data_IF_889619539580
#
_entry.id   IF_889619539580
#
_cell.length_a   1.000
_cell.length_b   1.000
_cell.length_c   1.000
_cell.angle_alpha   90.00
_cell.angle_beta   90.00
_cell.angle_gamma   90.00
#
_symmetry.space_group_name_H-M   'P 1'
#
loop_
_entity.id
_entity.type
_entity.pdbx_description
1 polymer ?
#
# COMPACT_ATOMS: atom_id res chain seq x y z
N UNK A 1 17.57 12.46 -7.32
CA UNK A 1 16.69 11.56 -6.12
C UNK A 1 17.73 11.84 -4.95
N UNK A 2 17.64 12.14 -3.13
CA UNK A 2 18.45 12.45 -2.40
C UNK A 2 18.31 11.68 -1.10
N UNK A 3 19.56 11.54 -0.67
CA UNK A 3 19.69 10.97 0.52
C UNK A 3 19.84 11.97 1.70
N UNK A 4 19.28 11.43 2.75
CA UNK A 4 19.13 12.07 3.87
C UNK A 4 20.41 11.58 4.52
N UNK A 5 21.03 12.70 5.06
CA UNK A 5 22.59 12.47 5.63
C UNK A 5 22.74 13.05 7.14
N UNK A 6 21.55 13.97 7.54
CA UNK A 6 21.33 14.04 9.14
C UNK A 6 20.21 15.53 9.28
N UNK A 7 20.83 15.84 10.49
CA UNK A 7 19.65 17.48 10.67
C UNK A 7 21.31 18.69 10.64
N UNK A 8 20.38 19.57 10.42
CA UNK A 8 21.50 20.67 10.43
C UNK A 8 21.65 20.97 11.77
N UNK A 9 23.38 21.63 11.83
CA UNK A 9 23.88 21.71 13.24
C UNK A 9 23.11 22.48 14.22
N UNK A 10 22.92 23.84 13.53
CA UNK A 10 21.91 25.20 13.83
C UNK A 10 20.32 25.19 13.51
N UNK A 11 20.04 24.12 13.21
CA UNK A 11 18.78 24.10 12.86
C UNK A 11 18.30 22.37 13.25
N UNK A 12 18.03 22.17 14.14
CA UNK A 12 17.36 20.43 14.25
C UNK A 12 16.17 20.25 13.50
N UNK A 13 15.17 20.88 12.87
CA UNK A 13 13.95 20.83 12.01
C UNK A 13 14.55 20.83 10.34
N UNK A 14 15.97 20.95 10.10
CA UNK A 14 16.37 21.49 8.63
C UNK A 14 17.02 20.26 8.23
N UNK A 15 16.79 19.44 7.41
CA UNK A 15 17.47 18.46 6.93
C UNK A 15 18.27 18.61 5.92
N UNK A 16 19.83 17.76 6.15
CA UNK A 16 20.80 18.02 5.21
C UNK A 16 20.30 16.77 5.14
N UNK A 17 20.97 17.10 2.89
CA UNK A 17 20.24 15.78 2.28
C UNK A 17 21.72 15.99 1.20
N UNK A 18 22.00 15.03 0.56
CA UNK A 18 23.16 14.51 -0.80
C UNK A 18 22.11 14.18 -1.76
N UNK A 19 22.75 15.17 -3.23
CA UNK A 19 22.13 14.42 -4.38
C UNK A 19 22.51 13.48 -4.31
N UNK A 20 21.98 12.07 -5.02
CA UNK A 20 22.48 10.51 -5.09
C UNK A 20 23.75 10.31 -5.99
N UNK A 21 23.67 11.40 -7.03
CA UNK A 21 23.81 11.20 -8.71
C UNK A 21 25.56 11.78 -8.70
N UNK A 22 24.77 13.43 -8.18
CA UNK A 22 25.75 14.24 -8.46
C UNK A 22 26.54 14.67 -7.23
N UNK A 23 26.19 14.15 -5.62
CA UNK A 23 26.73 14.56 -4.81
C UNK A 23 26.82 16.04 -3.96
N UNK A 24 25.90 16.91 -5.03
CA UNK A 24 25.35 18.11 -4.13
C UNK A 24 24.72 17.94 -2.49
N UNK A 25 24.59 18.71 -1.90
CA UNK A 25 24.82 18.78 -0.39
C UNK A 25 23.78 20.01 -0.54
N UNK A 26 22.51 19.68 0.39
CA UNK A 26 21.84 20.84 0.35
C UNK A 26 20.76 21.03 1.43
N UNK A 27 20.23 21.78 2.30
CA UNK A 27 19.70 22.05 3.24
C UNK A 27 18.41 22.26 2.85
N UNK A 28 16.84 21.78 3.69
CA UNK A 28 15.68 22.55 3.68
C UNK A 28 14.88 21.89 4.86
N UNK A 29 14.06 23.32 5.29
CA UNK A 29 13.33 22.77 6.23
C UNK A 29 11.91 21.68 5.63
N UNK A 30 11.75 20.72 6.57
CA UNK A 30 10.80 19.61 5.91
C UNK A 30 9.15 20.16 6.39
N UNK A 31 8.84 21.19 7.28
CA UNK A 31 8.00 21.32 7.97
C UNK A 31 7.45 22.21 6.97
N UNK A 32 8.11 22.97 6.01
CA UNK A 32 7.88 24.16 5.22
C UNK A 32 7.56 23.04 3.58
N UNK A 33 8.17 22.37 3.48
CA UNK A 33 8.51 21.43 2.02
C UNK A 33 7.24 20.29 1.51
N UNK A 34 6.15 20.84 1.37
CA UNK A 34 4.71 20.61 0.53
C UNK A 34 4.66 19.25 -0.11
N UNK A 35 5.85 18.80 -0.56
CA UNK A 35 5.90 18.22 -2.03
C UNK A 35 6.71 16.95 -1.92
N UNK A 36 6.76 16.36 -0.80
CA UNK A 36 8.41 15.38 -0.55
C UNK A 36 7.57 13.78 -1.01
N UNK A 37 8.54 13.17 -0.97
CA UNK A 37 7.74 11.47 -1.54
C UNK A 37 9.56 10.74 -0.61
N UNK A 38 9.26 10.00 0.29
CA UNK A 38 10.37 9.29 1.19
C UNK A 38 10.28 7.53 0.89
N UNK A 39 11.20 7.70 0.82
CA UNK A 39 11.30 6.04 0.19
C UNK A 39 12.83 5.78 1.49
N UNK A 40 12.22 4.10 1.57
CA UNK A 40 13.41 3.18 1.93
C UNK A 40 14.07 2.20 0.78
N UNK A 41 15.19 2.49 0.61
CA UNK A 41 16.24 1.50 -0.36
C UNK A 41 16.21 -0.14 0.01
N UNK A 42 15.42 -0.74 -0.29
CA UNK A 42 15.37 -2.25 -0.27
C UNK A 42 16.52 -3.08 -0.89
N UNK A 43 17.47 -3.17 -0.88
CA UNK A 43 18.26 -4.63 -1.25
C UNK A 43 17.29 -5.74 -2.04
N UNK A 44 17.12 -6.26 -3.44
CA UNK A 44 16.59 -6.98 -3.85
C UNK A 44 17.03 -7.86 -4.96
N UNK A 45 16.92 -8.79 -4.79
CA UNK A 45 17.88 -9.72 -5.58
C UNK A 45 16.48 -10.00 -6.51
N UNK A 46 16.88 -9.92 -8.31
CA UNK A 46 16.00 -10.11 -8.88
C UNK A 46 16.46 -11.16 -10.08
N UNK A 47 15.97 -12.22 -10.57
CA UNK A 47 15.96 -13.30 -11.96
C UNK A 47 15.14 -13.32 -12.61
N UNK A 48 15.67 -13.43 -14.12
CA UNK A 48 14.69 -13.49 -14.72
C UNK A 48 13.28 -14.70 -14.75
N UNK A 49 11.92 -14.30 -15.29
CA UNK A 49 10.89 -14.74 -14.63
C UNK A 49 10.53 -14.74 -13.56
N UNK A 50 11.44 -13.43 -12.84
CA UNK A 50 10.24 -12.69 -11.71
C UNK A 50 9.24 -11.86 -12.00
N UNK A 51 8.63 -11.60 -11.41
CA UNK A 51 7.42 -10.81 -11.26
C UNK A 51 7.51 -9.43 -10.81
N UNK A 52 7.55 -7.92 -11.19
CA UNK A 52 7.90 -6.92 -10.56
C UNK A 52 6.65 -5.84 -10.64
N UNK A 53 6.39 -5.10 -9.44
CA UNK A 53 5.45 -4.21 -9.80
C UNK A 53 6.14 -2.70 -9.66
N UNK A 54 5.79 -1.63 -10.62
CA UNK A 54 6.00 -0.30 -10.37
C UNK A 54 5.74 0.30 -9.21
N UNK A 55 6.28 1.24 -8.46
CA UNK A 55 5.52 1.47 -7.23
C UNK A 55 6.01 3.24 -7.48
N UNK A 56 5.86 4.31 -8.54
CA UNK A 56 5.83 5.13 -9.32
C UNK A 56 5.64 5.78 -10.50
N UNK A 57 4.86 6.26 -10.73
CA UNK A 57 4.70 6.87 -11.95
C UNK A 57 6.17 7.22 -13.08
N UNK A 58 6.84 7.01 -14.00
CA UNK A 58 7.23 7.42 -14.98
C UNK A 58 6.56 7.58 -16.02
N UNK A 59 6.43 8.76 -16.37
CA UNK A 59 5.89 9.28 -18.09
C UNK A 59 6.46 8.85 -19.43
N UNK A 60 7.85 9.29 -18.70
CA UNK A 60 9.11 9.06 -19.87
C UNK A 60 8.95 7.68 -20.21
N UNK A 61 8.87 6.73 -19.93
CA UNK A 61 9.01 5.09 -20.12
C UNK A 61 7.31 4.55 -20.08
N UNK A 62 6.61 5.12 -19.84
CA UNK A 62 5.39 5.01 -19.75
C UNK A 62 5.13 3.87 -18.92
N UNK A 63 5.55 3.97 -17.36
CA UNK A 63 5.28 3.23 -16.37
C UNK A 63 4.12 3.95 -15.44
N UNK A 64 3.38 3.23 -14.71
CA UNK A 64 2.49 3.56 -14.13
C UNK A 64 2.27 2.56 -12.43
N UNK A 65 1.56 3.41 -11.74
CA UNK A 65 2.41 3.25 -10.53
C UNK A 65 0.95 1.53 -10.26
N UNK A 66 1.37 0.79 -9.56
CA UNK A 66 0.43 -0.48 -9.73
C UNK A 66 1.21 -1.76 -10.88
N UNK A 67 1.60 -1.28 -11.90
CA UNK A 67 1.91 -1.63 -13.17
C UNK A 67 2.59 -2.57 -12.56
N UNK A 68 2.43 -4.20 -13.32
CA UNK A 68 2.94 -5.82 -13.28
C UNK A 68 3.62 -5.54 -14.35
N UNK A 69 5.13 -6.22 -14.64
CA UNK A 69 5.87 -6.90 -16.04
C UNK A 69 6.61 -7.92 -15.06
N UNK A 70 6.94 -8.87 -16.28
CA UNK A 70 7.65 -10.00 -16.04
C UNK A 70 9.06 -9.64 -16.22
N UNK A 71 10.29 -10.01 -15.52
CA UNK A 71 11.67 -9.60 -15.48
C UNK A 71 11.83 -10.33 -16.35
N UNK A 72 12.77 -10.05 -17.41
CA UNK A 72 12.98 -10.71 -18.64
C UNK A 72 14.49 -11.00 -18.59
N UNK A 73 15.21 -9.91 -18.11
CA UNK A 73 16.82 -10.35 -18.01
C UNK A 73 17.25 -9.47 -17.08
N UNK A 74 18.45 -9.86 -16.17
CA UNK A 74 19.45 -8.46 -14.98
C UNK A 74 20.75 -8.80 -15.81
N UNK A 75 21.02 -7.92 -15.99
CA UNK A 75 22.40 -7.37 -15.71
C UNK A 75 23.35 -6.60 -14.57
N UNK A 76 24.68 -6.70 -14.61
CA UNK A 76 25.50 -5.77 -13.17
C UNK A 76 25.10 -4.19 -12.92
N UNK A 77 24.17 -3.68 -14.48
CA UNK A 77 24.25 -2.51 -14.44
C UNK A 77 22.50 -2.50 -14.64
N UNK A 78 21.88 -3.20 -15.56
CA UNK A 78 20.32 -2.83 -15.76
C UNK A 78 19.48 -4.11 -15.03
N UNK A 79 17.81 -3.64 -15.50
CA UNK A 79 17.14 -4.84 -15.43
C UNK A 79 15.86 -4.32 -16.61
N UNK A 80 15.57 -5.43 -17.25
CA UNK A 80 14.98 -5.48 -18.43
C UNK A 80 13.78 -5.96 -18.07
N UNK A 81 12.50 -5.47 -18.24
CA UNK A 81 11.09 -6.20 -17.65
C UNK A 81 10.44 -5.43 -19.00
N UNK A 82 9.22 -6.77 -19.20
CA UNK A 82 8.43 -6.37 -20.46
C UNK A 82 6.87 -7.43 -19.82
N UNK A 83 6.27 -7.16 -20.92
CA UNK A 83 4.31 -7.72 -20.91
C UNK A 83 3.98 -7.32 -21.92
N UNK A 84 2.80 -8.18 -22.76
CA UNK A 84 2.36 -8.07 -23.39
C UNK A 84 2.72 -7.00 -25.04
N UNK A 85 3.69 -7.56 -25.60
CA UNK A 85 4.74 -7.31 -25.96
C UNK A 85 5.25 -6.05 -26.20
N UNK A 86 5.05 -5.38 -25.18
CA UNK A 86 6.75 -4.11 -24.35
C UNK A 86 7.56 -4.68 -23.80
N UNK A 87 8.85 -4.41 -24.07
CA UNK A 87 9.94 -4.29 -23.49
C UNK A 87 11.19 -3.19 -23.13
N UNK A 88 11.12 -2.97 -21.42
CA UNK A 88 12.05 -1.88 -21.42
C UNK A 88 13.15 -2.04 -20.27
N UNK A 89 14.20 -1.43 -20.89
CA UNK A 89 15.16 -1.51 -20.22
C UNK A 89 15.26 -0.57 -18.88
N UNK A 90 15.69 -0.77 -18.13
CA UNK A 90 15.54 0.01 -16.99
C UNK A 90 17.38 -0.02 -16.14
N UNK A 91 17.58 1.42 -16.36
CA UNK A 91 19.08 1.34 -15.65
C UNK A 91 19.58 1.47 -14.30
N UNK A 92 19.91 0.56 -13.69
CA UNK A 92 20.03 0.17 -12.18
C UNK A 92 21.40 0.69 -11.61
N UNK A 93 22.32 1.37 -12.55
CA UNK A 93 23.30 2.23 -12.32
C UNK A 93 23.56 3.40 -12.01
N UNK A 94 22.22 4.05 -12.41
CA UNK A 94 22.14 5.58 -12.38
C UNK A 94 21.34 5.72 -11.11
N UNK A 95 20.45 5.00 -10.61
CA UNK A 95 20.15 4.89 -9.09
C UNK A 95 19.10 3.47 -8.62
N UNK A 96 18.61 3.65 -7.38
CA UNK A 96 17.68 2.73 -6.89
C UNK A 96 16.38 2.71 -7.97
N UNK A 97 15.69 2.06 -8.37
CA UNK A 97 14.52 1.70 -9.12
C UNK A 97 13.18 1.63 -8.17
N UNK A 98 12.41 2.16 -9.14
CA UNK A 98 11.05 2.17 -8.22
C UNK A 98 10.22 1.05 -8.99
N UNK A 99 10.68 0.16 -8.05
CA UNK A 99 10.25 -1.55 -8.66
C UNK A 99 10.22 -2.56 -7.02
N UNK A 100 9.19 -2.94 -6.83
CA UNK A 100 8.99 -4.16 -5.97
C UNK A 100 8.65 -5.36 -6.45
N UNK A 101 8.48 -6.52 -5.43
CA UNK A 101 8.35 -7.79 -5.79
C UNK A 101 6.48 -7.41 -6.40
N UNK A 102 6.07 -8.48 -7.22
CA UNK A 102 4.52 -8.65 -7.37
C UNK A 102 3.65 -9.75 -6.78
N UNK A 103 5.35 -11.22 -6.19
CA UNK A 103 4.35 -11.77 -6.14
C UNK A 103 3.23 -12.29 -5.27
N UNK A 104 3.11 -11.17 -3.89
CA UNK A 104 2.49 -10.79 -3.52
C UNK A 104 1.77 -9.44 -3.43
N UNK A 105 0.62 -8.97 -3.49
CA UNK A 105 -0.14 -8.03 -3.14
C UNK A 105 -0.80 -7.60 -2.22
N UNK A 106 -1.11 -6.58 -1.76
CA UNK A 106 -1.92 -6.28 -0.37
C UNK A 106 -3.37 -6.01 -1.16
N UNK A 107 -4.80 -6.11 -0.44
CA UNK A 107 -6.27 -6.39 -1.20
C UNK A 107 -6.17 -5.35 -1.67
N UNK A 108 -5.95 -4.18 -1.05
CA UNK A 108 -6.22 -2.32 -1.13
C UNK A 108 -5.68 -2.26 -2.73
N UNK A 109 -4.19 -2.94 -2.65
CA UNK A 109 -3.54 -2.69 -3.90
C UNK A 109 -3.94 -3.63 -5.13
N UNK A 110 -5.32 -4.78 -4.51
CA UNK A 110 -5.68 -5.76 -5.97
C UNK A 110 -6.90 -5.23 -6.37
N UNK A 111 -7.30 -4.08 -6.08
CA UNK A 111 -8.40 -3.35 -6.27
C UNK A 111 -8.74 -3.44 -8.00
N UNK A 112 -9.75 -3.69 -8.36
CA UNK A 112 -10.28 -3.69 -9.58
C UNK A 112 -9.62 -4.80 -10.40
N UNK A 113 -8.80 -5.61 -9.88
CA UNK A 113 -7.79 -7.04 -10.65
C UNK A 113 -8.92 -7.48 -10.52
N UNK A 114 -8.44 -8.81 -11.70
CA UNK A 114 -9.11 -10.25 -11.44
C UNK A 114 -8.15 -11.58 -12.04
N UNK A 115 -8.45 -12.56 -11.21
CA UNK A 115 -7.82 -13.77 -11.57
C UNK A 115 -8.37 -14.47 -11.34
N UNK A 116 -8.08 -15.95 -11.90
CA UNK A 116 -9.08 -17.36 -11.56
C UNK A 116 -8.56 -18.15 -10.19
N UNK A 117 -7.72 -17.86 -9.51
CA UNK A 117 -7.66 -18.05 -8.03
C UNK A 117 -6.68 -17.34 -7.14
N UNK A 118 -7.94 -16.83 -6.30
CA UNK A 118 -7.00 -16.31 -5.13
C UNK A 118 -6.46 -17.29 -3.83
N UNK A 119 -5.06 -16.78 -3.50
CA UNK A 119 -4.64 -17.52 -2.42
C UNK A 119 -4.72 -16.86 -1.39
N UNK A 120 -5.45 -16.07 -0.20
CA UNK A 120 -5.50 -15.02 0.57
C UNK A 120 -5.03 -15.26 2.47
N UNK A 121 -3.84 -14.47 2.43
CA UNK A 121 -3.81 -14.74 4.42
C UNK A 121 -4.44 -13.91 4.71
N UNK A 122 -4.80 -14.22 5.45
CA UNK A 122 -5.88 -13.33 6.50
C UNK A 122 -5.43 -13.56 7.92
N UNK A 123 -5.25 -12.87 8.95
CA UNK A 123 -4.82 -13.09 10.13
C UNK A 123 -5.64 -12.44 11.05
N UNK A 124 -6.55 -13.32 12.07
CA UNK A 124 -7.71 -12.75 13.37
C UNK A 124 -6.68 -11.90 13.68
N UNK A 125 -5.47 -11.62 14.20
CA UNK A 125 -5.04 -10.67 15.11
C UNK A 125 -5.04 -9.54 14.38
N UNK A 126 -4.51 -8.91 13.35
CA UNK A 126 -4.36 -8.40 12.35
C UNK A 126 -5.46 -7.19 12.39
N UNK A 127 -5.02 -5.97 12.84
CA UNK A 127 -6.09 -4.76 12.30
C UNK A 127 -6.25 -4.11 11.06
N UNK A 128 -5.83 -4.75 9.91
CA UNK A 128 -6.20 -4.43 9.17
C UNK A 128 -6.90 -5.83 8.12
N UNK A 129 -6.98 -7.15 9.04
CA UNK A 129 -8.39 -7.62 8.75
C UNK A 129 -9.80 -7.35 9.10
N UNK A 130 -10.45 -6.49 7.91
CA UNK A 130 -11.62 -6.26 8.14
C UNK A 130 -12.68 -6.53 7.14
N UNK A 131 -13.90 -6.74 7.43
CA UNK A 131 -14.98 -6.84 6.40
C UNK A 131 -14.95 -6.60 4.70
N UNK A 132 -14.44 -5.51 5.08
CA UNK A 132 -14.35 -4.10 3.10
C UNK A 132 -13.04 -4.86 2.37
N UNK A 133 -12.22 -5.09 3.45
CA UNK A 133 -10.55 -5.82 2.85
C UNK A 133 -10.37 -7.44 2.72
N UNK A 134 -11.88 -8.03 3.08
CA UNK A 134 -11.68 -9.45 3.11
C UNK A 134 -12.61 -9.82 1.99
N UNK A 135 -14.00 -8.68 1.84
CA UNK A 135 -14.61 -9.20 0.82
C UNK A 135 -13.57 -8.53 -1.14
N UNK A 136 -13.05 -7.37 -0.66
CA UNK A 136 -12.64 -7.10 -1.51
C UNK A 136 -11.36 -8.38 -2.05
N UNK A 137 -10.91 -9.09 -1.70
CA UNK A 137 -9.40 -9.84 -1.65
C UNK A 137 -10.59 -11.22 -2.01
N UNK A 138 -11.81 -11.44 -1.59
CA UNK A 138 -12.22 -12.58 -2.31
C UNK A 138 -12.66 -12.49 -3.31
N UNK A 139 -13.44 -11.29 -3.79
CA UNK A 139 -14.39 -10.97 -5.20
C UNK A 139 -13.07 -10.73 -6.22
N UNK A 140 -11.92 -10.63 -6.04
CA UNK A 140 -10.68 -10.99 -6.94
C UNK A 140 -10.75 -12.67 -8.01
N UNK A 141 -11.14 -13.68 -7.23
CA UNK A 141 -11.78 -14.77 -7.83
C UNK A 141 -12.34 -14.98 -8.87
N UNK A 142 -12.13 -15.61 -9.82
CA UNK A 142 -13.44 -16.49 -10.97
C UNK A 142 -13.65 -17.36 -10.72
N UNK A 143 -12.80 -18.59 -10.08
CA UNK A 143 -13.27 -19.27 -9.65
C UNK A 143 -12.76 -20.11 -8.29
N UNK A 144 -11.74 -19.70 -7.69
CA UNK A 144 -11.74 -20.26 -6.46
C UNK A 144 -10.56 -19.42 -5.81
N UNK A 145 -11.03 -19.60 -4.50
CA UNK A 145 -10.49 -18.72 -3.27
C UNK A 145 -10.13 -19.59 -2.25
N UNK A 146 -8.58 -20.18 -1.74
CA UNK A 146 -8.12 -20.33 -0.58
C UNK A 146 -7.83 -19.61 0.49
N UNK A 147 -8.11 -19.61 1.61
CA UNK A 147 -7.78 -18.65 2.44
C UNK A 147 -7.07 -19.09 3.40
N UNK A 148 -5.59 -18.72 3.70
CA UNK A 148 -5.03 -19.23 5.28
C UNK A 148 -5.08 -18.07 5.91
N UNK A 149 -5.49 -18.68 7.15
CA UNK A 149 -5.57 -18.09 8.70
C UNK A 149 -4.99 -19.18 10.20
N UNK A 150 -5.06 -17.92 10.92
CA UNK A 150 -4.59 -18.60 12.31
C UNK A 150 -5.37 -19.17 12.92
N UNK A 151 -6.70 -18.92 12.87
CA UNK A 151 -7.85 -19.78 13.29
C UNK A 151 -9.22 -19.45 12.28
N UNK A 152 -9.41 -19.93 12.31
CA UNK A 152 -10.99 -19.67 10.95
C UNK A 152 -12.18 -19.33 11.53
N UNK A 153 -12.46 -19.84 13.26
CA UNK A 153 -13.34 -19.10 13.87
C UNK A 153 -13.35 -17.68 14.43
N UNK A 154 -12.30 -17.56 14.84
CA UNK A 154 -12.00 -16.02 14.79
C UNK A 154 -12.07 -15.29 14.05
N UNK A 155 -11.23 -15.57 12.92
CA UNK A 155 -11.60 -14.97 11.58
C UNK A 155 -12.80 -14.59 11.36
N UNK A 156 -14.07 -15.47 11.42
CA UNK A 156 -15.03 -14.79 10.93
C UNK A 156 -15.80 -14.04 11.99
N UNK A 157 -15.51 -13.75 13.44
CA UNK A 157 -15.83 -12.94 14.53
C UNK A 157 -14.81 -11.87 13.69
N UNK A 158 -14.29 -11.55 13.37
CA UNK A 158 -13.38 -10.27 12.86
C UNK A 158 -13.94 -9.65 11.59
N UNK A 159 -14.28 -10.27 11.08
CA UNK A 159 -14.49 -9.84 9.50
C UNK A 159 -16.19 -9.61 9.46
N UNK A 160 -17.25 -10.05 10.23
CA UNK A 160 -18.32 -9.56 10.51
C UNK A 160 -18.99 -8.30 10.81
N UNK A 161 -17.77 -7.24 11.90
CA UNK A 161 -18.29 -5.95 11.62
C UNK A 161 -18.34 -5.50 10.35
N UNK A 162 -19.30 -4.20 10.63
CA UNK A 162 -19.39 -3.70 9.25
C UNK A 162 -18.65 -2.30 10.28
N UNK A 163 -17.62 -1.71 9.61
CA UNK A 163 -16.84 -0.21 9.64
C UNK A 163 -17.31 0.60 8.76
N UNK A 164 -18.48 1.50 9.98
CA UNK A 164 -19.31 2.26 9.14
C UNK A 164 -17.93 3.73 8.99
N UNK A 165 -17.45 4.08 8.27
CA UNK A 165 -17.01 5.32 7.90
C UNK A 165 -17.66 6.49 7.93
N UNK A 166 -17.63 7.19 9.05
CA UNK A 166 -18.57 8.44 8.74
C UNK A 166 -17.74 9.72 8.21
N UNK A 167 -18.24 10.53 7.01
CA UNK A 167 -17.79 11.26 6.56
C UNK A 167 -18.09 12.75 7.28
N UNK A 168 -16.95 13.95 7.45
CA UNK A 168 -17.27 14.53 7.87
C UNK A 168 -18.26 15.68 7.37
N UNK A 169 -19.26 15.32 6.10
CA UNK A 169 -20.50 15.97 5.79
C UNK A 169 -21.60 14.98 6.44
N UNK A 170 -21.56 14.41 7.31
CA UNK A 170 -22.19 12.93 7.73
C UNK A 170 -22.55 13.74 9.44
N UNK A 171 -21.79 14.78 10.01
CA UNK A 171 -21.50 15.21 11.07
C UNK A 171 -22.90 16.03 11.30
N UNK A 172 -23.83 15.87 12.28
CA UNK A 172 -25.07 16.94 12.72
C UNK A 172 -26.31 16.57 11.33
N UNK A 173 -26.81 15.11 10.65
CA UNK A 173 -27.10 14.37 9.87
C UNK A 173 -28.00 12.83 10.38
N UNK A 174 -26.87 13.01 11.80
CA UNK A 174 -27.07 11.42 12.50
C UNK A 174 -28.88 11.56 12.74
N UNK A 175 -29.38 12.33 12.76
CA UNK A 175 -31.16 12.18 13.28
C UNK A 175 -32.12 11.94 12.20
N UNK A 176 -31.61 11.98 10.88
CA UNK A 176 -32.01 11.54 9.96
C UNK A 176 -32.15 10.21 9.08
N UNK A 177 -31.27 9.54 9.14
CA UNK A 177 -30.64 8.09 9.09
C UNK A 177 -32.14 7.12 9.52
N UNK A 178 -32.99 6.75 8.60
CA UNK A 178 -33.57 5.50 8.37
C UNK A 178 -33.46 4.35 8.87
N UNK A 179 -32.19 3.89 8.76
CA UNK A 179 -31.79 2.93 9.24
C UNK A 179 -30.93 2.61 9.93
N UNK A 180 -30.83 3.49 11.16
CA UNK A 180 -30.15 2.66 12.62
C UNK A 180 -31.24 2.44 13.31
N UNK A 181 -31.19 1.18 14.04
CA UNK A 181 -32.40 1.09 15.08
C UNK A 181 -31.50 1.69 16.27
N UNK A 182 -32.90 3.05 16.94
CA UNK A 182 -32.48 3.37 18.21
C UNK A 182 -32.14 1.99 19.29
N UNK A 183 -30.79 2.26 19.70
CA UNK A 183 -30.71 1.55 20.94
C UNK A 183 -31.04 2.28 21.57
N UNK A 184 -32.50 2.29 23.01
CA UNK A 184 -32.96 3.04 23.18
C UNK A 184 -31.77 2.82 24.76
N UNK A 185 -31.56 4.25 24.68
CA UNK A 185 -30.73 4.73 25.93
C UNK A 185 -31.39 3.68 27.08
N UNK A 186 -30.38 2.71 27.92
CA UNK A 186 -30.41 2.19 28.42
C UNK A 186 -31.12 3.29 30.03
N UNK A 187 -32.09 2.97 30.23
CA UNK A 187 -32.90 4.00 31.35
C UNK A 187 -31.89 3.85 32.57
N UNK A 188 -30.86 4.51 32.75
CA UNK A 188 -30.47 4.66 34.46
C UNK A 188 -31.40 4.17 35.14
N UNK A 189 -31.76 3.10 35.79
CA UNK A 189 -32.27 2.49 36.90
C UNK A 189 -31.95 3.81 37.88
N UNK A 190 -32.38 4.70 38.41
CA UNK A 190 -32.87 5.36 39.16
C UNK A 190 -33.43 4.45 40.53
N UNK A 191 -32.76 3.91 41.60
CA UNK A 191 -33.51 2.72 42.06
C UNK A 191 -33.69 4.05 43.34
N UNK A 192 -35.34 4.43 43.50
CA UNK A 192 -35.45 5.12 44.84
C UNK A 192 -35.46 4.13 46.02
N UNK A 193 -34.70 4.82 47.29
CA UNK A 193 -34.59 3.86 48.31
C UNK A 193 -33.82 2.80 48.73
#
# INVERSE_FOLDING_TARGET
MYRVIGTAPDKPNDLVVEHVVTGERTQFNSARAAKLSVYEPVPAELSAGDWVRVTRNNAKLDLVNGGRFEVLAVTPTSVIIGGGGRRLTLDAAAGPLHLDRAYATTSHSAQGLTCDRALINAESFSRTTQRDVHYVAISRARHQTEIYTNDASELAGVVDPLEEKTAALDIGLEITRPWRPHKASAAMDMNPK
#
